data_IF_042281174890
#
_entry.id   IF_042281174890
#
_cell.length_a   1.000
_cell.length_b   1.000
_cell.length_c   1.000
_cell.angle_alpha   90.00
_cell.angle_beta   90.00
_cell.angle_gamma   90.00
#
_symmetry.space_group_name_H-M   'P 1'
#
loop_
_entity.id
_entity.type
_entity.pdbx_description
1 polymer ?
#
# COMPACT_ATOMS: atom_id res chain seq x y z
N UNK A 1 20.62 14.44 26.12
CA UNK A 1 21.84 13.96 25.84
C UNK A 1 22.67 14.59 27.04
N UNK A 2 22.84 16.07 26.88
CA UNK A 2 23.32 16.65 28.38
C UNK A 2 23.07 16.46 29.42
N UNK A 3 22.17 16.14 29.79
CA UNK A 3 21.61 15.96 30.78
C UNK A 3 22.21 14.49 31.45
N UNK A 4 22.82 13.31 31.24
CA UNK A 4 23.17 12.02 31.16
C UNK A 4 24.58 12.26 31.54
N UNK A 5 25.40 13.50 30.42
CA UNK A 5 26.88 13.61 31.03
C UNK A 5 26.99 13.99 32.79
N UNK A 6 26.27 14.67 32.86
CA UNK A 6 26.12 15.65 34.37
C UNK A 6 25.96 14.43 35.66
N UNK A 7 24.96 13.74 35.33
CA UNK A 7 25.05 12.32 36.25
C UNK A 7 26.01 11.22 35.96
N UNK A 8 27.05 11.10 34.87
CA UNK A 8 27.96 10.68 35.03
C UNK A 8 29.57 11.64 35.51
N UNK A 9 29.48 12.43 36.12
CA UNK A 9 30.24 13.42 36.57
C UNK A 9 30.31 13.72 38.06
N UNK A 10 28.86 13.04 38.64
CA UNK A 10 29.27 13.39 40.54
C UNK A 10 29.22 11.71 40.65
N UNK A 11 30.63 11.58 41.30
CA UNK A 11 30.89 10.34 42.02
C UNK A 11 29.72 10.01 42.76
N UNK A 12 28.90 9.02 42.40
CA UNK A 12 28.43 8.85 43.39
C UNK A 12 29.15 8.45 44.85
N UNK A 13 28.69 9.33 46.09
CA UNK A 13 30.08 8.24 47.24
C UNK A 13 29.46 7.49 47.84
N UNK A 14 29.58 6.46 46.70
CA UNK A 14 29.42 4.56 46.96
C UNK A 14 31.04 4.15 47.89
N UNK A 15 30.20 3.67 48.80
CA UNK A 15 31.75 3.20 50.41
C UNK A 15 32.87 2.64 49.83
N UNK A 16 33.96 2.46 50.18
CA UNK A 16 34.94 2.12 49.73
C UNK A 16 34.96 0.69 49.10
N UNK A 17 35.26 0.45 47.60
CA UNK A 17 34.36 -0.48 46.71
C UNK A 17 35.70 -0.76 46.32
N UNK A 18 36.05 -2.10 45.98
CA UNK A 18 36.74 -2.68 45.14
C UNK A 18 36.57 -1.95 43.50
N UNK A 19 38.09 -1.68 42.63
CA UNK A 19 37.65 -1.09 41.31
C UNK A 19 37.03 -2.21 40.92
N UNK A 20 37.43 -3.28 40.60
CA UNK A 20 36.62 -4.19 40.08
C UNK A 20 35.15 -4.30 40.21
N UNK A 21 34.41 -4.49 41.60
CA UNK A 21 33.04 -3.90 41.88
C UNK A 21 32.22 -2.87 41.12
N UNK A 22 33.06 -1.37 41.09
CA UNK A 22 32.83 -0.23 40.43
C UNK A 22 32.28 -0.11 39.49
N UNK A 23 33.50 -1.11 38.50
CA UNK A 23 33.19 -1.11 36.73
C UNK A 23 32.03 -2.10 36.79
N UNK A 24 31.53 -3.09 37.40
CA UNK A 24 30.59 -3.92 37.28
C UNK A 24 29.11 -2.90 37.31
N UNK A 25 29.21 -1.93 38.25
CA UNK A 25 28.12 -1.14 38.89
C UNK A 25 27.83 -0.46 37.84
N UNK A 26 28.87 0.21 37.42
CA UNK A 26 28.76 1.15 36.15
C UNK A 26 28.15 0.80 35.15
N UNK A 27 28.46 -0.24 34.77
CA UNK A 27 28.33 -0.99 33.37
C UNK A 27 26.99 -1.96 33.48
N UNK A 28 26.18 -2.57 34.58
CA UNK A 28 25.13 -2.41 34.82
C UNK A 28 24.01 -1.31 34.93
N UNK A 29 24.31 0.28 35.56
CA UNK A 29 23.74 0.92 35.66
C UNK A 29 23.33 1.60 34.09
N UNK A 30 25.08 1.36 33.60
CA UNK A 30 24.74 1.88 31.83
C UNK A 30 23.79 0.85 30.92
N UNK A 31 24.05 -0.26 31.46
CA UNK A 31 23.03 -1.47 30.61
C UNK A 31 21.76 -1.08 30.83
N UNK A 32 21.33 -0.98 32.30
CA UNK A 32 19.99 -0.43 32.78
C UNK A 32 19.25 0.57 31.93
N UNK A 33 19.97 1.76 32.00
CA UNK A 33 19.67 3.00 31.50
C UNK A 33 19.36 2.74 29.83
N UNK A 34 20.44 1.93 29.11
CA UNK A 34 20.38 2.22 27.41
C UNK A 34 19.08 1.28 27.64
N UNK A 35 18.66 -0.07 28.52
CA UNK A 35 17.39 -0.87 28.21
C UNK A 35 15.68 -0.01 28.78
N UNK A 36 15.83 1.20 29.58
CA UNK A 36 15.42 1.93 29.68
C UNK A 36 15.04 3.09 28.56
N UNK A 37 15.77 3.23 28.63
CA UNK A 37 16.05 4.30 26.75
C UNK A 37 14.92 3.38 25.90
N UNK A 38 15.76 2.44 25.49
CA UNK A 38 14.95 1.70 24.30
C UNK A 38 13.91 1.54 24.69
N UNK A 39 13.37 1.01 25.94
CA UNK A 39 11.81 0.89 26.58
C UNK A 39 10.90 2.31 26.34
N UNK A 40 11.23 3.06 26.81
CA UNK A 40 10.67 4.05 26.77
C UNK A 40 10.38 4.95 25.27
N UNK A 41 11.24 4.81 24.58
CA UNK A 41 12.11 5.45 23.20
C UNK A 41 10.82 4.52 22.27
N UNK A 42 10.74 3.01 22.36
CA UNK A 42 9.85 2.32 21.80
C UNK A 42 8.12 3.11 21.86
N UNK A 43 8.81 4.19 20.72
CA UNK A 43 6.88 4.46 19.90
C UNK A 43 6.26 3.38 19.54
N UNK A 44 5.42 2.71 20.29
CA UNK A 44 4.21 2.11 19.89
C UNK A 44 3.56 2.04 18.36
N UNK A 45 3.63 3.90 18.23
CA UNK A 45 2.55 4.21 16.95
C UNK A 45 3.58 3.60 15.62
N UNK A 46 5.12 3.91 15.80
CA UNK A 46 6.04 3.66 14.68
C UNK A 46 6.39 1.98 15.11
N UNK A 47 5.55 1.01 16.03
CA UNK A 47 5.96 -0.20 15.79
C UNK A 47 4.76 -0.83 15.11
N UNK A 48 3.53 -0.41 14.92
CA UNK A 48 2.92 -0.87 13.91
C UNK A 48 2.71 -0.81 12.51
N UNK A 49 3.39 0.34 11.87
CA UNK A 49 3.84 0.76 10.46
C UNK A 49 5.29 0.13 10.22
N UNK A 50 6.18 -0.04 11.07
CA UNK A 50 7.29 -0.97 10.85
C UNK A 50 6.80 -2.31 10.66
N UNK A 51 5.82 -3.25 11.64
CA UNK A 51 5.47 -4.54 11.48
C UNK A 51 4.69 -4.65 9.88
N UNK A 52 3.69 -3.19 9.73
CA UNK A 52 3.06 -3.53 8.04
C UNK A 52 4.37 -3.25 7.24
N UNK A 53 5.10 -2.38 7.29
CA UNK A 53 5.75 -2.36 6.20
C UNK A 53 6.42 -3.35 6.18
N UNK A 54 7.08 -4.14 7.33
CA UNK A 54 7.86 -5.36 7.13
C UNK A 54 7.22 -6.45 6.44
N UNK A 55 6.17 -6.75 6.55
CA UNK A 55 5.26 -7.71 5.93
C UNK A 55 4.80 -7.47 4.39
N UNK A 56 4.57 -6.11 3.77
CA UNK A 56 4.60 -5.34 2.49
C UNK A 56 5.92 -5.72 1.59
N UNK A 57 7.03 -5.25 2.18
CA UNK A 57 9.01 -5.87 2.06
C UNK A 57 8.87 -7.23 1.84
N UNK A 58 8.63 -8.10 2.49
CA UNK A 58 8.76 -9.58 2.16
C UNK A 58 7.31 -10.22 1.52
N UNK A 59 6.42 -9.49 1.18
CA UNK A 59 5.40 -10.14 0.45
C UNK A 59 4.01 -10.91 0.95
N UNK A 60 4.27 -11.04 2.44
CA UNK A 60 3.21 -11.29 3.12
C UNK A 60 1.79 -10.87 3.16
N UNK A 61 0.98 -10.76 1.77
CA UNK A 61 0.24 -9.88 1.93
C UNK A 61 -1.29 -10.48 3.00
N UNK A 62 -1.47 -11.68 2.68
CA UNK A 62 -2.25 -12.53 3.40
C UNK A 62 -1.84 -11.72 4.96
N UNK A 63 -0.82 -12.36 5.97
CA UNK A 63 -0.79 -11.80 7.59
C UNK A 63 -0.71 -10.48 7.22
N UNK A 64 -0.42 -9.27 6.39
CA UNK A 64 -0.81 -8.11 6.29
C UNK A 64 -2.53 -7.59 6.62
N UNK A 65 -3.17 -8.17 5.23
CA UNK A 65 -4.30 -7.83 5.75
C UNK A 65 -4.92 -8.36 6.91
N UNK A 66 -4.83 -9.75 7.61
CA UNK A 66 -5.49 -10.31 9.02
C UNK A 66 -4.48 -9.58 9.92
N UNK A 67 -3.09 -9.04 9.63
CA UNK A 67 -2.94 -8.18 10.95
C UNK A 67 -3.43 -6.66 10.89
N UNK A 68 -3.75 -6.38 9.69
CA UNK A 68 -4.45 -4.62 9.87
C UNK A 68 -6.47 -4.72 9.90
N UNK A 69 -6.69 -6.53 9.85
CA UNK A 69 -8.03 -6.43 10.44
C UNK A 69 -7.93 -6.03 11.77
N UNK A 70 -7.11 -6.68 12.23
CA UNK A 70 -7.26 -6.67 13.50
C UNK A 70 -6.83 -5.04 13.89
N UNK A 71 -5.85 -4.68 13.53
CA UNK A 71 -4.94 -3.22 14.08
C UNK A 71 -5.43 -2.46 12.60
N UNK A 72 -6.58 -2.07 12.47
CA UNK A 72 -6.17 -0.79 11.34
C UNK A 72 -5.76 0.34 11.89
N UNK A 73 -4.91 0.55 10.61
CA UNK A 73 -3.72 1.56 10.95
C UNK A 73 -4.24 2.96 10.47
N UNK A 74 -3.91 3.68 11.49
CA UNK A 74 -4.13 5.11 11.53
C UNK A 74 -3.13 6.08 10.71
N UNK A 75 -2.16 5.61 10.06
CA UNK A 75 -1.03 5.89 9.01
C UNK A 75 -1.10 5.88 8.00
N UNK A 76 -1.14 7.33 7.00
CA UNK A 76 -0.54 7.18 5.72
C UNK A 76 -0.34 5.83 5.26
N UNK A 77 1.02 5.58 5.52
CA UNK A 77 1.87 4.33 5.08
C UNK A 77 0.98 3.26 5.49
N UNK A 78 0.83 2.88 6.84
CA UNK A 78 -0.04 1.67 6.52
C UNK A 78 -1.19 1.47 5.66
N UNK A 79 -2.37 2.74 5.51
CA UNK A 79 -3.65 2.46 4.60
C UNK A 79 -2.84 2.17 3.43
N UNK A 80 -1.89 2.83 3.15
CA UNK A 80 -1.02 2.20 1.32
C UNK A 80 -0.71 0.97 1.60
N UNK A 81 0.19 0.20 2.08
CA UNK A 81 0.57 -0.98 1.93
C UNK A 81 -0.64 -1.91 2.73
N UNK A 82 -1.95 -1.36 3.23
CA UNK A 82 -2.76 -2.05 3.41
C UNK A 82 -3.87 -2.42 1.77
N UNK A 83 -3.57 -1.07 1.11
CA UNK A 83 -4.60 -1.06 -0.22
C UNK A 83 -3.81 -1.68 -1.26
N UNK A 84 -2.51 -1.46 -0.94
CA UNK A 84 -0.95 -2.51 -2.00
C UNK A 84 -1.62 -4.12 -1.93
N UNK A 85 -1.32 -4.04 -0.51
CA UNK A 85 -1.84 -6.06 -0.46
C UNK A 85 -3.13 -6.35 -0.69
N UNK A 86 -4.28 -5.04 -0.69
CA UNK A 86 -5.21 -6.14 -1.33
C UNK A 86 -5.10 -5.67 -2.97
N UNK A 87 -4.93 -4.90 -3.20
CA UNK A 87 -4.57 -5.20 -4.81
C UNK A 87 -3.58 -6.17 -5.43
N UNK A 88 -2.30 -6.89 -4.66
CA UNK A 88 -1.45 -7.99 -4.78
C UNK A 88 -2.65 -9.05 -4.52
N UNK A 89 -3.91 -9.15 -3.67
CA UNK A 89 -4.90 -10.13 -3.36
C UNK A 89 -5.82 -10.55 -4.15
N UNK A 90 -6.03 -9.02 -5.47
CA UNK A 90 -7.20 -9.27 -6.18
C UNK A 90 -8.52 -8.74 -5.07
N UNK A 91 -8.51 -7.61 -4.41
CA UNK A 91 -9.47 -7.47 -3.21
C UNK A 91 -9.99 -6.55 -3.15
N UNK A 92 -9.07 -5.40 -3.68
CA UNK A 92 -9.22 -3.83 -3.89
C UNK A 92 -10.63 -3.33 -4.03
N UNK A 93 -11.44 -4.08 -5.08
CA UNK A 93 -12.57 -3.57 -5.80
C UNK A 93 -13.71 -4.24 -4.73
N UNK A 94 -13.69 -5.15 -3.47
CA UNK A 94 -14.35 -6.05 -2.95
C UNK A 94 -14.09 -5.32 -1.49
N UNK A 95 -12.99 -5.32 -0.85
CA UNK A 95 -12.64 -5.31 0.74
C UNK A 95 -11.97 -3.98 0.75
N UNK A 96 -12.45 -2.83 -0.12
CA UNK A 96 -11.63 -1.53 0.21
C UNK A 96 -12.12 -0.80 1.26
N UNK A 97 -13.69 -1.10 1.96
CA UNK A 97 -14.33 -0.10 2.69
C UNK A 97 -14.12 -1.45 4.10
N UNK A 98 -13.63 -2.27 4.18
CA UNK A 98 -13.60 -3.26 5.64
C UNK A 98 -12.26 -1.91 5.86
N UNK A 99 -11.53 -1.27 5.54
CA UNK A 99 -10.58 -0.88 6.40
C UNK A 99 -10.98 0.44 6.27
N UNK A 100 -10.18 1.33 7.23
CA UNK A 100 -10.64 2.87 7.40
C UNK A 100 -9.51 3.38 6.33
N UNK A 101 -10.45 3.91 5.44
CA UNK A 101 -10.24 5.04 4.67
C UNK A 101 -9.94 6.35 4.29
N UNK A 102 -9.68 6.84 5.50
CA UNK A 102 -9.27 8.05 6.22
C UNK A 102 -8.26 9.12 5.56
N UNK A 103 -7.36 8.43 4.19
CA UNK A 103 -6.28 9.50 4.07
C UNK A 103 -7.12 9.36 2.38
N UNK A 104 -8.31 9.02 1.94
CA UNK A 104 -8.82 8.86 0.44
C UNK A 104 -7.81 8.31 -0.08
N UNK A 105 -7.73 9.61 -1.66
CA UNK A 105 -6.97 8.94 -2.39
C UNK A 105 -5.14 9.09 -2.31
N UNK A 106 -4.77 9.95 -1.20
CA UNK A 106 -3.42 9.40 -0.29
C UNK A 106 -3.00 8.54 0.01
N UNK A 107 -3.93 7.14 0.25
CA UNK A 107 -3.96 5.98 1.41
C UNK A 107 -3.60 4.90 -0.36
N UNK A 108 -3.90 5.24 -1.68
CA UNK A 108 -3.79 4.74 -2.43
C UNK A 108 -2.27 4.87 -3.08
N UNK A 109 -2.11 6.67 -3.32
CA UNK A 109 -0.47 7.07 -4.54
C UNK A 109 -0.19 7.99 -3.51
N UNK A 110 0.90 8.13 -3.32
CA UNK A 110 1.51 9.13 -2.70
C UNK A 110 1.32 10.56 -3.61
N UNK A 111 1.20 11.49 -3.66
CA UNK A 111 1.36 12.55 -4.15
C UNK A 111 3.13 13.18 -4.33
N UNK A 112 3.94 13.34 -5.37
CA UNK A 112 5.13 13.28 -5.20
C UNK A 112 5.55 14.51 -4.25
N UNK A 113 6.21 14.16 -3.31
CA UNK A 113 7.48 15.37 -2.16
C UNK A 113 8.37 14.75 -2.36
N UNK A 114 9.09 15.60 -2.46
CA UNK A 114 10.58 15.41 -2.35
C UNK A 114 11.40 15.70 -1.11
N UNK A 115 10.02 15.11 0.03
CA UNK A 115 10.49 14.40 1.79
C UNK A 115 10.50 13.09 1.38
N UNK A 116 12.13 12.85 2.07
CA UNK A 116 12.21 11.22 1.53
C UNK A 116 12.05 10.06 2.18
N UNK A 117 10.43 10.00 2.83
CA UNK A 117 9.79 8.79 3.37
C UNK A 117 8.91 8.61 2.21
N UNK A 118 8.19 9.34 1.80
CA UNK A 118 7.48 9.12 0.36
C UNK A 118 8.01 8.76 -1.07
N UNK A 119 9.31 9.41 -1.13
CA UNK A 119 9.83 8.67 -2.19
C UNK A 119 10.96 7.31 -2.05
N UNK A 120 10.77 7.04 -0.84
CA UNK A 120 11.30 5.87 -0.15
C UNK A 120 10.51 4.60 -0.72
N UNK A 121 9.00 4.98 -0.73
CA UNK A 121 8.30 4.26 -1.07
C UNK A 121 7.11 4.28 -1.92
N UNK A 122 7.56 5.34 -3.08
CA UNK A 122 6.52 5.78 -4.19
C UNK A 122 6.80 4.32 -5.21
N UNK A 123 7.77 4.05 -5.43
CA UNK A 123 8.22 2.68 -6.11
C UNK A 123 7.37 1.57 -6.27
N UNK A 124 7.04 1.19 -4.96
CA UNK A 124 5.91 0.16 -4.56
C UNK A 124 4.38 0.44 -4.92
N UNK A 125 4.24 1.35 -5.24
CA UNK A 125 2.92 1.74 -6.22
C UNK A 125 3.09 1.60 -7.65
N UNK A 126 3.89 2.33 -8.24
CA UNK A 126 4.29 1.60 -9.50
C UNK A 126 4.89 0.40 -9.44
N UNK A 127 5.40 -0.56 -9.21
CA UNK A 127 5.66 -1.24 -9.27
C UNK A 127 4.21 -2.28 -9.02
N UNK A 128 3.49 -2.46 -7.93
CA UNK A 128 2.18 -2.64 -8.17
C UNK A 128 1.08 -2.68 -8.95
N UNK A 129 1.50 -1.26 -9.74
CA UNK A 129 0.15 -1.40 -10.90
C UNK A 129 1.24 -1.05 -12.36
N UNK A 130 2.68 -2.45 -12.21
CA UNK A 130 3.18 -2.54 -13.27
C UNK A 130 3.25 -1.34 -13.93
N UNK A 131 3.71 -0.30 -13.79
CA UNK A 131 4.61 0.80 -13.88
C UNK A 131 6.04 0.68 -13.96
N UNK A 132 6.80 -0.14 -14.60
CA UNK A 132 8.24 -0.53 -14.06
C UNK A 132 9.06 0.58 -14.32
N UNK A 133 9.11 1.82 -15.41
CA UNK A 133 9.96 2.82 -15.67
C UNK A 133 9.64 3.65 -14.35
N UNK A 134 8.88 3.86 -14.19
CA UNK A 134 8.22 4.75 -12.77
C UNK A 134 8.68 4.08 -11.36
N UNK A 135 8.62 2.83 -11.18
CA UNK A 135 9.17 2.28 -10.00
C UNK A 135 10.67 1.99 -10.20
N UNK A 136 11.14 2.31 -11.19
CA UNK A 136 12.30 2.44 -11.18
C UNK A 136 13.41 3.56 -11.27
N UNK A 137 12.64 4.97 -11.78
CA UNK A 137 12.86 6.14 -11.90
C UNK A 137 12.93 6.75 -10.19
N UNK A 138 11.85 6.21 -9.95
CA UNK A 138 11.41 5.98 -8.08
C UNK A 138 12.87 6.07 -7.21
N UNK A 139 12.40 4.10 -7.80
CA UNK A 139 14.20 3.87 -6.54
C UNK A 139 15.58 4.25 -6.86
N UNK A 140 15.62 4.63 -8.18
CA UNK A 140 16.55 5.26 -8.46
C UNK A 140 16.92 6.88 -7.61
N UNK A 141 15.82 7.63 -7.61
CA UNK A 141 15.63 9.28 -6.84
C UNK A 141 15.67 8.80 -5.16
N UNK A 142 15.30 7.57 -5.53
CA UNK A 142 15.65 7.48 -3.63
C UNK A 142 16.89 6.77 -3.97
N UNK A 143 17.50 5.79 -4.45
CA UNK A 143 18.98 5.95 -4.05
C UNK A 143 19.93 6.68 -3.81
N UNK A 144 19.53 7.88 -4.97
CA UNK A 144 20.90 9.05 -4.87
C UNK A 144 20.50 9.68 -3.32
N UNK A 145 19.21 9.50 -2.40
CA UNK A 145 19.15 10.13 -1.11
C UNK A 145 19.60 9.46 -0.31
N UNK A 146 19.08 8.19 0.00
CA UNK A 146 19.22 7.36 0.98
C UNK A 146 20.22 5.96 0.29
N UNK A 147 20.97 6.05 -0.39
CA UNK A 147 22.25 5.18 -0.98
C UNK A 147 21.46 4.04 -1.20
N UNK A 148 22.50 2.78 -1.46
CA UNK A 148 22.44 1.31 -1.30
C UNK A 148 21.96 0.54 -0.58
N UNK A 149 20.64 0.89 -0.25
CA UNK A 149 19.29 0.31 1.07
C UNK A 149 18.69 -0.95 0.12
N UNK A 150 18.65 -1.92 1.22
CA UNK A 150 18.21 -2.81 0.43
C UNK A 150 16.88 -2.82 -0.43
N UNK A 151 16.33 -2.07 -0.20
CA UNK A 151 15.02 -1.85 -0.67
C UNK A 151 15.41 -1.25 -2.18
N UNK A 152 16.23 -0.17 -1.68
CA UNK A 152 16.11 0.15 -3.04
C UNK A 152 17.28 -0.53 -4.48
N UNK A 153 17.90 -1.35 -3.85
CA UNK A 153 18.75 -2.51 -4.38
C UNK A 153 17.71 -3.14 -4.87
N UNK A 154 16.58 -4.23 -3.90
CA UNK A 154 15.52 -4.66 -4.58
C UNK A 154 14.90 -4.56 -5.64
N UNK A 155 14.39 -3.24 -5.88
CA UNK A 155 13.35 -2.72 -6.43
C UNK A 155 14.52 -2.28 -8.14
N UNK A 156 15.64 -1.72 -7.65
CA UNK A 156 16.49 -2.01 -8.99
C UNK A 156 16.62 -3.18 -10.01
N UNK A 157 17.38 -3.77 -8.48
CA UNK A 157 17.04 -5.49 -9.45
C UNK A 157 16.25 -5.90 -10.26
N UNK A 158 14.84 -5.81 -9.29
CA UNK A 158 13.50 -6.18 -10.23
C UNK A 158 13.63 -5.43 -11.79
N UNK A 159 13.56 -4.16 -11.63
CA UNK A 159 13.62 -3.27 -12.66
C UNK A 159 14.47 -3.69 -13.81
N UNK A 160 15.70 -3.80 -13.53
CA UNK A 160 16.23 -3.98 -14.61
C UNK A 160 16.43 -5.00 -15.29
N UNK A 161 16.00 -6.36 -14.37
CA UNK A 161 15.80 -7.86 -15.03
C UNK A 161 14.53 -7.89 -15.74
N UNK A 162 13.51 -6.96 -15.61
CA UNK A 162 12.21 -7.07 -16.31
C UNK A 162 12.97 -6.35 -17.31
N UNK A 163 13.14 -4.95 -17.69
CA UNK A 163 13.95 -4.12 -18.61
C UNK A 163 15.03 -5.05 -19.76
N UNK A 164 15.78 -6.40 -19.27
CA UNK A 164 16.23 -6.78 -19.92
C UNK A 164 17.47 -6.37 -19.71
N UNK A 165 17.99 -5.59 -19.10
CA UNK A 165 19.38 -4.80 -18.36
C UNK A 165 19.87 -6.15 -17.33
N UNK A 166 20.13 -7.01 -17.50
CA UNK A 166 21.12 -8.55 -17.01
C UNK A 166 22.30 -7.69 -15.84
N UNK A 167 23.06 -7.37 -16.90
CA UNK A 167 24.46 -6.86 -16.35
C UNK A 167 24.45 -5.60 -15.81
N UNK A 168 23.26 -4.61 -15.15
CA UNK A 168 23.36 -3.88 -14.66
C UNK A 168 22.35 -4.52 -13.21
N UNK A 169 21.74 -5.20 -13.14
CA UNK A 169 21.32 -6.09 -12.76
C UNK A 169 22.00 -6.68 -11.58
N UNK A 170 23.33 -7.22 -12.11
CA UNK A 170 24.16 -8.22 -12.18
C UNK A 170 24.77 -7.57 -10.72
N UNK A 171 25.20 -6.15 -11.10
CA UNK A 171 25.69 -5.34 -10.13
C UNK A 171 25.54 -5.24 -8.91
N UNK A 172 23.78 -4.94 -9.28
CA UNK A 172 22.88 -4.68 -7.89
C UNK A 172 22.82 -6.04 -6.84
N UNK A 173 22.51 -7.10 -8.04
CA UNK A 173 22.85 -8.79 -6.66
C UNK A 173 23.70 -8.34 -5.92
N UNK A 174 25.12 -8.61 -6.58
CA UNK A 174 26.53 -8.30 -5.78
C UNK A 174 26.23 -7.52 -4.75
N UNK A 175 25.65 -6.42 -4.91
CA UNK A 175 25.96 -5.13 -4.00
C UNK A 175 24.90 -6.06 -2.57
N UNK A 176 24.18 -6.10 -2.90
CA UNK A 176 22.61 -6.74 -2.38
C UNK A 176 23.14 -7.62 -1.29
N UNK A 177 24.28 -8.85 -1.82
CA UNK A 177 24.44 -9.70 -1.84
C UNK A 177 25.89 -9.56 -0.93
N UNK A 178 26.69 -8.66 -0.81
CA UNK A 178 28.02 -7.75 -0.05
C UNK A 178 27.13 -7.81 1.59
N UNK A 179 25.87 -7.38 1.67
CA UNK A 179 25.45 -7.50 3.27
C UNK A 179 25.04 -8.63 4.03
N UNK A 180 25.57 -9.10 5.19
CA UNK A 180 25.28 -10.27 5.73
C UNK A 180 23.53 -10.40 5.86
N UNK A 181 22.80 -9.54 6.31
CA UNK A 181 21.51 -9.99 6.31
C UNK A 181 20.52 -10.01 4.86
N UNK A 182 21.53 -9.31 3.85
CA UNK A 182 20.50 -9.37 2.72
C UNK A 182 20.99 -10.92 1.69
N UNK A 183 21.93 -11.83 1.97
CA UNK A 183 22.24 -12.66 1.17
C UNK A 183 21.23 -13.57 0.58
N UNK A 184 19.60 -14.30 1.27
CA UNK A 184 19.00 -14.60 0.62
C UNK A 184 17.94 -14.14 -0.64
N UNK A 185 17.94 -12.55 -0.52
CA UNK A 185 17.21 -12.10 -1.47
C UNK A 185 18.44 -11.88 -2.61
N UNK A 186 19.60 -12.10 -2.85
CA UNK A 186 19.92 -11.77 -3.67
C UNK A 186 20.69 -13.09 -4.88
N UNK A 187 20.59 -14.20 -3.43
CA UNK A 187 20.22 -15.64 -4.05
C UNK A 187 19.25 -15.90 -4.76
N UNK A 188 17.93 -15.12 -4.44
CA UNK A 188 16.58 -15.86 -5.13
C UNK A 188 16.93 -14.77 -6.62
N UNK A 189 17.67 -13.83 -6.58
CA UNK A 189 17.61 -13.07 -7.92
C UNK A 189 18.70 -13.33 -8.71
N UNK A 190 20.00 -14.03 -8.33
CA UNK A 190 20.46 -14.45 -9.05
C UNK A 190 20.27 -15.45 -10.44
N UNK A 191 19.32 -16.76 -10.18
CA UNK A 191 19.21 -17.59 -11.47
C UNK A 191 18.82 -16.43 -12.11
N UNK A 192 17.96 -15.65 -12.45
CA UNK A 192 17.29 -14.47 -13.53
C UNK A 192 18.39 -13.94 -14.05
N UNK A 193 19.37 -13.94 -13.56
CA UNK A 193 20.58 -12.94 -14.51
C UNK A 193 20.96 -13.56 -16.09
N UNK A 194 21.04 -14.92 -16.33
CA UNK A 194 21.24 -15.42 -17.07
C UNK A 194 20.15 -16.82 -17.84
N UNK A 195 18.64 -16.38 -17.09
CA UNK A 195 17.57 -17.45 -16.86
C UNK A 195 16.37 -16.54 -17.82
N UNK A 196 15.59 -16.14 -19.01
CA UNK A 196 14.47 -15.32 -19.20
C UNK A 196 13.49 -15.84 -18.89
N UNK A 197 13.40 -17.30 -19.05
CA UNK A 197 12.25 -18.71 -18.78
C UNK A 197 11.92 -18.64 -17.44
N UNK A 198 13.19 -18.41 -16.53
CA UNK A 198 12.82 -18.46 -15.26
C UNK A 198 12.10 -16.85 -14.49
N UNK A 199 12.30 -16.11 -15.00
CA UNK A 199 11.69 -14.43 -14.92
C UNK A 199 10.47 -15.19 -15.61
N UNK A 200 10.06 -15.40 -16.22
CA UNK A 200 8.76 -15.63 -16.97
C UNK A 200 7.66 -16.67 -16.01
N UNK A 201 8.15 -17.40 -15.36
CA UNK A 201 7.95 -18.03 -14.39
C UNK A 201 7.97 -17.65 -12.90
N UNK A 202 8.50 -16.21 -12.89
CA UNK A 202 8.11 -15.78 -11.72
C UNK A 202 7.16 -14.81 -11.42
N UNK A 203 6.20 -15.62 -9.78
CA UNK A 203 4.55 -14.65 -9.99
C UNK A 203 5.18 -13.31 -9.66
N UNK A 204 6.29 -12.62 -9.38
CA UNK A 204 6.23 -11.65 -9.24
C UNK A 204 7.34 -10.65 -10.03
N UNK A 205 8.11 -11.34 -10.89
CA UNK A 205 8.49 -10.79 -12.35
C UNK A 205 7.66 -10.98 -13.42
N UNK A 206 7.70 -11.83 -13.77
CA UNK A 206 6.52 -12.51 -14.78
C UNK A 206 5.45 -11.45 -15.65
N UNK A 207 4.78 -11.86 -14.80
CA UNK A 207 3.82 -10.64 -15.03
C UNK A 207 3.82 -9.48 -15.50
N UNK A 208 5.09 -8.74 -15.14
CA UNK A 208 5.54 -7.32 -15.56
C UNK A 208 6.51 -7.70 -17.03
N UNK A 209 6.57 -8.64 -17.62
CA UNK A 209 7.60 -8.87 -18.31
C UNK A 209 6.56 -9.14 -19.54
N UNK A 210 5.30 -8.66 -19.54
CA UNK A 210 4.56 -9.02 -20.51
C UNK A 210 3.82 -7.83 -21.11
N UNK A 211 4.32 -6.58 -20.49
CA UNK A 211 3.81 -5.34 -20.30
C UNK A 211 4.89 -4.71 -21.24
N UNK A 212 4.41 -4.54 -22.74
CA UNK A 212 4.88 -3.56 -23.91
C UNK A 212 3.95 -2.54 -24.23
N UNK A 213 4.65 -0.81 -23.69
CA UNK A 213 4.10 -0.11 -23.60
C UNK A 213 4.38 0.61 -24.70
N UNK A 214 2.75 0.69 -25.90
CA UNK A 214 3.47 0.92 -27.62
C UNK A 214 3.32 2.13 -27.86
N UNK A 215 2.93 2.93 -26.70
CA UNK A 215 3.31 4.39 -26.79
C UNK A 215 4.66 4.67 -25.74
N UNK A 216 5.23 5.63 -26.06
CA UNK A 216 6.27 6.69 -25.09
C UNK A 216 5.22 7.22 -24.53
N UNK A 217 4.85 7.61 -23.15
CA UNK A 217 4.43 8.68 -22.28
C UNK A 217 4.93 8.29 -21.55
N UNK A 218 4.59 9.57 -20.78
CA UNK A 218 5.49 10.42 -19.73
C UNK A 218 4.34 10.39 -18.48
N UNK A 219 4.85 10.07 -17.36
CA UNK A 219 4.14 10.26 -16.03
C UNK A 219 3.73 11.46 -15.88
N UNK A 220 2.58 12.23 -15.94
CA UNK A 220 1.88 13.45 -16.66
C UNK A 220 2.09 13.86 -14.74
N UNK A 221 2.83 14.27 -14.38
CA UNK A 221 3.38 14.76 -12.61
C UNK A 221 2.56 13.80 -12.06
N UNK A 222 1.94 14.23 -10.95
CA UNK A 222 1.19 13.75 -9.85
C UNK A 222 0.03 13.27 -9.85
N UNK A 223 -0.55 13.11 -10.92
CA UNK A 223 -2.07 12.51 -11.06
C UNK A 223 -2.51 11.14 -11.15
N UNK A 224 -2.72 10.59 -10.28
CA UNK A 224 -2.76 9.09 -9.91
C UNK A 224 -4.01 8.73 -11.17
N UNK A 225 -5.18 9.30 -11.76
CA UNK A 225 -5.94 9.22 -12.99
C UNK A 225 -5.35 9.32 -14.00
N UNK A 226 -4.71 10.09 -14.27
CA UNK A 226 -4.36 10.52 -15.72
C UNK A 226 -3.54 9.19 -15.84
N UNK A 227 -2.30 9.18 -14.64
CA UNK A 227 -1.04 7.73 -14.84
C UNK A 227 -1.85 6.49 -15.39
N UNK A 228 -2.78 6.13 -14.49
CA UNK A 228 -2.98 5.32 -14.45
C UNK A 228 -4.05 4.87 -15.72
N UNK A 229 -4.80 5.69 -15.74
CA UNK A 229 -5.62 5.85 -17.30
C UNK A 229 -5.16 5.50 -18.79
N UNK A 230 -3.06 6.54 -18.45
CA UNK A 230 -2.23 6.03 -19.46
C UNK A 230 -1.84 5.14 -19.70
N UNK A 231 -1.41 4.06 -18.72
CA UNK A 231 -1.29 2.92 -18.32
C UNK A 231 -2.00 1.62 -19.25
N UNK A 232 -3.37 2.12 -18.29
CA UNK A 232 -4.34 1.46 -19.26
C UNK A 232 -4.79 1.14 -20.64
N UNK A 233 -4.44 2.64 -21.13
CA UNK A 233 -4.28 2.92 -22.72
C UNK A 233 -3.43 1.97 -23.45
N UNK A 234 -2.44 2.24 -22.83
CA UNK A 234 -1.39 1.08 -23.64
C UNK A 234 -1.32 -0.51 -23.37
N UNK A 235 -1.96 -0.97 -21.65
CA UNK A 235 -1.69 -2.24 -21.72
C UNK A 235 -3.17 -2.29 -20.88
N UNK A 236 -4.38 -2.61 -21.96
CA UNK A 236 -6.08 -2.90 -21.37
C UNK A 236 -5.78 -4.25 -21.19
N UNK A 237 -5.02 -5.04 -20.22
CA UNK A 237 -5.13 -6.45 -19.86
C UNK A 237 -4.69 -5.77 -18.25
N UNK A 238 -4.17 -4.64 -17.91
CA UNK A 238 -3.38 -4.79 -16.67
C UNK A 238 -4.24 -4.56 -15.80
N UNK A 239 -4.83 -5.39 -14.97
CA UNK A 239 -6.25 -5.80 -13.87
C UNK A 239 -5.70 -5.22 -12.96
N UNK A 240 -4.05 -5.03 -12.35
CA UNK A 240 -3.61 -4.06 -11.01
C UNK A 240 -4.18 -2.81 -11.34
N UNK A 241 -3.64 -2.08 -12.30
CA UNK A 241 -3.99 -0.58 -12.82
C UNK A 241 -4.89 -0.42 -12.94
N UNK A 242 -6.53 -1.20 -12.73
CA UNK A 242 -7.87 -1.14 -13.14
C UNK A 242 -8.37 -1.08 -11.42
N UNK A 243 -7.88 -2.30 -10.63
CA UNK A 243 -8.03 -2.30 -9.14
C UNK A 243 -7.75 -0.99 -9.05
N UNK A 244 -6.86 -0.09 -9.16
CA UNK A 244 -6.45 1.53 -8.69
C UNK A 244 -7.20 2.31 -9.12
N UNK A 245 -7.62 2.15 -10.18
CA UNK A 245 -8.45 3.13 -10.95
C UNK A 245 -9.74 3.18 -10.46
N UNK A 246 -10.38 1.96 -10.21
CA UNK A 246 -12.04 1.37 -9.22
C UNK A 246 -11.77 2.11 -8.46
N UNK A 247 -10.85 1.73 -7.40
CA UNK A 247 -10.69 1.83 -6.13
C UNK A 247 -10.30 3.64 -5.78
N UNK A 248 -10.07 4.60 -6.86
CA UNK A 248 -9.52 6.01 -6.51
C UNK A 248 -11.18 6.30 -7.01
N UNK A 249 -11.67 5.72 -8.33
CA UNK A 249 -12.88 6.37 -8.37
C UNK A 249 -14.13 5.92 -7.40
N UNK A 250 -14.12 4.65 -6.75
CA UNK A 250 -15.32 5.02 -5.32
C UNK A 250 -14.80 5.41 -4.47
N UNK A 251 -13.35 5.85 -3.77
CA UNK A 251 -13.08 6.77 -3.17
C UNK A 251 -13.31 8.04 -3.72
N UNK A 252 -13.92 8.47 -4.41
CA UNK A 252 -13.70 9.88 -5.00
C UNK A 252 -15.37 10.17 -5.42
N UNK A 253 -15.81 8.89 -5.29
CA UNK A 253 -17.27 8.57 -5.64
C UNK A 253 -17.97 8.97 -6.56
N UNK A 254 -16.86 8.83 -7.88
CA UNK A 254 -17.27 8.97 -9.55
C UNK A 254 -17.80 8.20 -10.50
N UNK A 255 -19.15 7.89 -9.91
CA UNK A 255 -19.85 6.42 -10.71
C UNK A 255 -20.31 6.62 -11.98
N UNK A 256 -20.20 7.84 -12.51
CA UNK A 256 -19.85 7.92 -14.06
C UNK A 256 -18.74 7.64 -14.79
N UNK A 257 -17.56 7.79 -14.08
CA UNK A 257 -16.00 7.55 -14.56
C UNK A 257 -15.91 5.73 -14.25
N UNK A 258 -16.83 5.18 -13.10
CA UNK A 258 -16.53 3.54 -13.07
C UNK A 258 -17.51 2.84 -14.03
N UNK A 259 -18.82 3.79 -14.45
CA UNK A 259 -19.53 3.32 -15.10
C UNK A 259 -18.86 3.16 -16.79
N UNK A 260 -17.87 4.28 -17.23
CA UNK A 260 -17.59 4.29 -18.07
C UNK A 260 -16.28 3.48 -18.02
N UNK A 261 -15.27 2.93 -17.32
CA UNK A 261 -14.25 2.39 -17.00
C UNK A 261 -14.65 0.53 -16.51
N UNK A 262 -15.78 0.26 -17.00
CA UNK A 262 -16.05 -1.35 -16.25
C UNK A 262 -15.80 -1.81 -17.05
N UNK A 263 -16.32 -1.61 -18.17
CA UNK A 263 -16.43 -2.52 -19.68
C UNK A 263 -14.56 -3.30 -19.74
N UNK A 264 -13.85 -2.45 -19.59
CA UNK A 264 -12.45 -3.05 -19.72
C UNK A 264 -11.93 -3.33 -18.61
N UNK A 265 -12.48 -3.00 -17.58
CA UNK A 265 -12.37 -3.39 -15.98
C UNK A 265 -13.02 -5.09 -16.13
N UNK A 266 -13.92 -5.79 -16.60
CA UNK A 266 -14.88 -6.93 -16.82
C UNK A 266 -13.63 -7.52 -17.69
N UNK A 267 -13.55 -7.20 -19.12
CA UNK A 267 -12.87 -8.01 -19.72
C UNK A 267 -10.95 -8.14 -19.40
N UNK A 268 -10.25 -7.70 -18.53
CA UNK A 268 -9.27 -7.33 -17.58
C UNK A 268 -9.46 -8.17 -16.71
N UNK A 269 -10.74 -8.79 -16.01
CA UNK A 269 -10.70 -9.20 -14.27
C UNK A 269 -11.54 -10.48 -15.08
N UNK A 270 -11.84 -11.21 -16.21
CA UNK A 270 -12.26 -12.20 -16.80
C UNK A 270 -14.14 -12.46 -16.59
N UNK A 271 -14.56 -11.07 -16.78
CA UNK A 271 -16.36 -11.36 -16.70
C UNK A 271 -16.58 -11.09 -14.89
N UNK A 272 -15.46 -10.98 -13.93
CA UNK A 272 -15.71 -11.17 -12.68
C UNK A 272 -16.04 -9.85 -12.05
N UNK A 273 -17.12 -9.58 -11.86
CA UNK A 273 -17.70 -7.99 -11.26
C UNK A 273 -17.52 -7.86 -9.20
N UNK A 274 -16.35 -6.87 -8.65
CA UNK A 274 -16.43 -6.90 -7.54
C UNK A 274 -17.87 -6.48 -6.92
N UNK A 275 -18.05 -6.97 -5.58
CA UNK A 275 -18.97 -6.13 -4.49
C UNK A 275 -18.93 -4.63 -4.99
N UNK A 276 -18.06 -4.14 -4.66
CA UNK A 276 -18.23 -2.71 -4.41
C UNK A 276 -18.19 -2.15 -6.13
N UNK A 277 -18.21 -2.31 -6.79
CA UNK A 277 -18.88 -2.17 -8.38
C UNK A 277 -19.70 -2.56 -8.78
N UNK A 278 -20.09 -3.70 -8.24
CA UNK A 278 -21.88 -3.83 -8.39
C UNK A 278 -23.18 -3.00 -7.63
N UNK A 279 -22.38 -2.79 -6.65
CA UNK A 279 -22.61 -1.26 -5.52
C UNK A 279 -23.20 0.02 -6.18
N UNK A 280 -21.44 0.24 -6.85
CA UNK A 280 -21.69 1.62 -7.22
C UNK A 280 -22.22 1.31 -8.69
N UNK A 281 -22.58 0.68 -9.23
CA UNK A 281 -24.16 0.73 -10.64
C UNK A 281 -25.60 0.65 -9.99
N UNK A 282 -25.56 -0.08 -8.50
CA UNK A 282 -27.06 0.62 -8.25
C UNK A 282 -26.65 2.12 -7.84
N UNK A 283 -25.92 2.99 -7.00
CA UNK A 283 -25.76 4.33 -7.39
C UNK A 283 -26.06 5.24 -8.27
N UNK A 284 -25.26 4.28 -9.71
CA UNK A 284 -25.26 5.12 -10.56
C UNK A 284 -26.76 5.68 -11.40
N UNK A 285 -27.45 4.35 -11.35
CA UNK A 285 -29.18 3.95 -11.89
C UNK A 285 -29.69 4.98 -10.36
N UNK A 286 -29.38 4.39 -9.69
CA UNK A 286 -30.24 6.11 -8.64
C UNK A 286 -30.31 7.44 -9.05
N UNK A 287 -28.83 7.66 -9.49
CA UNK A 287 -28.44 8.71 -9.97
C UNK A 287 -29.08 9.17 -11.60
N UNK A 288 -29.36 8.48 -12.27
CA UNK A 288 -29.27 8.73 -13.87
C UNK A 288 -30.74 8.04 -13.92
N UNK A 289 -31.72 8.16 -13.28
CA UNK A 289 -32.80 7.26 -12.85
C UNK A 289 -33.72 7.86 -14.41
N UNK A 290 -33.14 8.87 -15.39
CA UNK A 290 -34.25 9.26 -16.29
C UNK A 290 -33.55 8.68 -17.57
N UNK A 291 -31.92 8.45 -17.22
CA UNK A 291 -31.45 7.89 -18.65
C UNK A 291 -31.29 6.15 -18.82
N UNK A 292 -31.07 5.85 -20.07
CA UNK A 292 -31.21 4.21 -20.79
C UNK A 292 -30.06 3.85 -19.79
N UNK A 293 -29.83 3.08 -18.52
CA UNK A 293 -29.00 2.39 -18.01
C UNK A 293 -29.00 1.12 -18.31
N UNK A 294 -29.99 0.63 -19.19
CA UNK A 294 -30.20 -0.93 -19.56
C UNK A 294 -29.08 -1.75 -19.55
N UNK A 295 -27.87 -1.22 -19.82
CA UNK A 295 -26.32 -2.36 -19.94
C UNK A 295 -25.88 -2.80 -18.66
N UNK A 296 -26.17 -1.76 -17.78
CA UNK A 296 -25.55 -2.05 -16.59
C UNK A 296 -27.11 -2.94 -15.90
N UNK A 297 -26.14 -4.19 -15.12
CA UNK A 297 -27.17 -5.06 -14.52
C UNK A 297 -26.74 -4.53 -13.20
N UNK A 298 -27.38 -4.45 -12.06
CA UNK A 298 -27.19 -5.26 -10.74
C UNK A 298 -27.34 -6.30 -10.11
N UNK A 299 -26.78 -6.95 -9.44
CA UNK A 299 -26.89 -8.32 -8.62
C UNK A 299 -28.44 -8.25 -7.77
N UNK A 300 -29.36 -9.16 -7.95
CA UNK A 300 -30.41 -9.74 -6.61
C UNK A 300 -30.00 -9.13 -5.16
N UNK A 301 -28.26 -10.01 -5.16
CA UNK A 301 -27.90 -9.80 -3.92
C UNK A 301 -27.93 -8.51 -3.46
N UNK A 302 -27.07 -7.47 -4.21
CA UNK A 302 -26.97 -5.99 -3.90
C UNK A 302 -28.45 -4.99 -4.11
N UNK A 303 -29.29 -5.40 -4.36
CA UNK A 303 -30.90 -5.03 -4.68
C UNK A 303 -31.24 -5.29 -3.45
N UNK A 304 -31.44 -6.36 -2.38
CA UNK A 304 -31.41 -6.46 -1.90
C UNK A 304 -30.90 -6.28 -0.39
N UNK A 305 -29.52 -6.28 -0.10
CA UNK A 305 -28.60 -5.21 0.59
C UNK A 305 -28.81 -4.03 0.92
N UNK A 306 -29.40 -3.07 -0.52
CA UNK A 306 -29.77 -1.77 -0.92
C UNK A 306 -31.08 -1.67 0.39
N UNK A 307 -32.11 -2.48 -0.62
CA UNK A 307 -33.19 -2.24 0.15
C UNK A 307 -33.64 -2.54 1.75
N UNK A 308 -32.63 -3.26 2.29
CA UNK A 308 -32.70 -3.73 3.91
C UNK A 308 -31.81 -2.22 4.44
N UNK A 309 -30.89 -1.85 3.83
CA UNK A 309 -30.18 -0.92 4.52
C UNK A 309 -30.90 0.43 4.62
N UNK A 310 -31.60 0.61 3.20
CA UNK A 310 -32.62 2.11 3.25
C UNK A 310 -33.68 1.76 3.50
N UNK A 311 -34.28 0.62 4.08
CA UNK A 311 -34.95 0.35 5.01
C UNK A 311 -34.97 0.93 6.47
N UNK A 312 -33.68 0.75 7.16
CA UNK A 312 -33.10 0.82 8.18
C UNK A 312 -33.13 2.51 8.21
N UNK A 313 -32.03 3.25 6.76
CA UNK A 313 -32.02 4.58 7.03
C UNK A 313 -32.90 5.50 6.82
N UNK A 314 -33.88 4.95 6.63
CA UNK A 314 -35.27 6.35 6.90
C UNK A 314 -36.04 6.10 8.06
N UNK A 315 -35.83 4.90 8.94
CA UNK A 315 -36.24 5.21 10.55
C UNK A 315 -35.68 6.40 11.30
N UNK A 316 -34.11 6.77 11.08
CA UNK A 316 -33.82 7.78 12.02
C UNK A 316 -33.81 8.97 10.97
N UNK A 317 -33.55 9.82 11.59
CA UNK A 317 -33.75 11.33 11.42
C UNK A 317 -32.47 11.82 11.66
N UNK A 318 -31.46 11.38 12.90
CA UNK A 318 -30.16 11.78 12.98
C UNK A 318 -29.24 11.23 12.30
N UNK A 319 -28.66 11.48 11.53
CA UNK A 319 -27.35 10.70 10.67
C UNK A 319 -26.14 10.13 11.15
N UNK A 320 -25.66 10.67 12.66
CA UNK A 320 -25.06 9.73 13.90
C UNK A 320 -25.69 8.38 14.38
N UNK A 321 -26.90 8.68 14.52
CA UNK A 321 -27.47 7.75 15.15
C UNK A 321 -27.78 6.35 13.90
N UNK A 322 -27.99 6.52 12.40
CA UNK A 322 -28.05 6.23 11.65
C UNK A 322 -26.84 5.16 10.98
N UNK A 323 -25.65 6.02 11.07
CA UNK A 323 -24.31 5.68 11.11
C UNK A 323 -24.08 4.81 12.29
N UNK A 324 -24.46 4.79 13.44
CA UNK A 324 -23.77 3.65 14.47
C UNK A 324 -24.83 2.78 14.11
N UNK A 325 -26.03 2.98 13.70
CA UNK A 325 -26.86 1.09 13.66
C UNK A 325 -26.76 0.47 12.80
N UNK A 326 -26.18 1.20 11.22
CA UNK A 326 -26.15 0.71 10.29
C UNK A 326 -24.63 -0.14 9.88
N UNK A 327 -23.71 0.90 10.58
CA UNK A 327 -22.23 0.44 10.76
C UNK A 327 -21.72 -1.10 10.87
N UNK A 328 -22.06 -1.79 12.02
CA UNK A 328 -21.93 -2.97 12.01
C UNK A 328 -22.38 -4.14 11.12
N UNK A 329 -23.17 -3.78 10.27
CA UNK A 329 -23.55 -4.70 9.04
C UNK A 329 -23.59 -4.27 7.49
N UNK A 330 -23.38 -2.94 7.49
CA UNK A 330 -22.97 -1.72 5.72
C UNK A 330 -21.47 -1.07 6.29
N UNK A 331 -20.92 -1.03 7.01
CA UNK A 331 -19.75 -0.16 7.25
C UNK A 331 -19.00 -0.22 6.40
N UNK A 332 -18.75 -1.71 5.48
CA UNK A 332 -18.06 -2.01 4.39
C UNK A 332 -18.34 -1.54 2.97
N UNK A 333 -20.06 -1.05 3.11
CA UNK A 333 -20.33 -0.75 1.35
C UNK A 333 -19.95 0.26 1.02
N UNK A 334 -20.24 0.46 0.04
CA UNK A 334 -19.95 2.12 -0.74
C UNK A 334 -20.95 2.90 -0.40
N UNK A 335 -22.49 2.44 -0.09
CA UNK A 335 -23.39 3.00 0.01
C UNK A 335 -23.04 3.72 1.96
N UNK A 336 -22.62 3.29 2.24
CA UNK A 336 -22.08 4.08 3.61
C UNK A 336 -20.73 4.64 3.27
N UNK A 337 -20.04 4.04 2.96
CA UNK A 337 -19.02 4.93 2.48
C UNK A 337 -19.55 6.28 1.65
N UNK A 338 -20.45 6.08 1.19
CA UNK A 338 -21.13 7.43 0.29
C UNK A 338 -21.86 8.55 1.40
N UNK A 339 -22.74 7.96 2.39
CA UNK A 339 -23.53 8.31 3.11
C UNK A 339 -22.97 9.01 4.13
N UNK A 340 -21.90 8.55 4.88
CA UNK A 340 -21.12 8.79 6.20
C UNK A 340 -20.16 9.32 6.25
N UNK A 341 -18.89 9.28 4.87
CA UNK A 341 -17.41 9.23 5.27
C UNK A 341 -17.97 10.63 3.91
N UNK A 342 -18.00 11.80 4.36
CA UNK A 342 -17.67 12.99 3.71
C UNK A 342 -15.70 12.98 3.88
N UNK A 343 -15.71 13.08 2.70
CA UNK A 343 -13.92 13.61 2.16
C UNK A 343 -14.61 14.48 2.62
N UNK A 344 -14.33 15.89 3.69
CA UNK A 344 -12.90 16.15 3.90
C UNK A 344 -12.02 16.25 5.50
N UNK A 345 -11.22 15.98 5.69
CA UNK A 345 -10.34 16.31 6.66
C UNK A 345 -10.92 15.51 8.04
N UNK A 346 -10.64 14.52 8.36
CA UNK A 346 -9.85 13.73 9.71
C UNK A 346 -8.61 13.32 9.94
#
# INVERSE_FOLDING_TARGET
IIFWVILARRPLRILKMNPAWRTVVQSSVCLLGLLLVLHFSFNRKNSELFHIEKLALNQDWDELLSYTTEHPSRNLFGTFYTNMALAHSGKLCTELFLYPQSFGRRGLCFEWDAKGEMLRRGSDFFWTVHFVNEAHHWAFESMVIDGFTSRNLTRLIQTELVRGNHRVAEKYVDLLGSALFHKKKAKYYAPFLDDREAILNDPELGPRMKIHLKQDFFAEGMDLEINLRSLLANNPSNLPAYEYLMALLLLEKEVDKIAAALPGYLEANKGMLPSLLDESILVLKITHREEDTSEFNVSPASLKRFDAYTGILRQYRDQNEAARVLYPTYGSSFWFYLNFVSIPNL
#
